data_IF_670980027263
#
_entry.id   IF_670980027263
#
_cell.length_a   1.000
_cell.length_b   1.000
_cell.length_c   1.000
_cell.angle_alpha   90.00
_cell.angle_beta   90.00
_cell.angle_gamma   90.00
#
_symmetry.space_group_name_H-M   'P 1'
#
loop_
_entity.id
_entity.type
_entity.pdbx_description
1 polymer ?
#
# COMPACT_ATOMS: atom_id res chain seq x y z
N UNK A 1 -15.52 -3.56 -8.79
CA UNK A 1 -15.40 -5.14 -8.78
C UNK A 1 -14.51 -5.54 -10.26
N UNK A 2 -13.49 -6.23 -10.26
CA UNK A 2 -12.67 -6.44 -11.24
C UNK A 2 -12.47 -7.89 -10.63
N UNK A 3 -12.55 -9.06 -12.55
CA UNK A 3 -11.97 -10.05 -12.66
C UNK A 3 -9.89 -10.10 -11.97
N UNK A 4 -9.90 -11.26 -11.37
CA UNK A 4 -8.21 -12.15 -11.15
C UNK A 4 -8.46 -13.86 -11.24
N UNK A 5 -7.91 -14.05 -12.61
CA UNK A 5 -7.99 -15.47 -12.73
C UNK A 5 -9.40 -16.56 -12.56
N UNK A 6 -10.32 -15.76 -13.03
CA UNK A 6 -11.93 -16.67 -12.96
C UNK A 6 -12.49 -16.04 -11.45
N UNK A 7 -11.44 -15.36 -10.69
CA UNK A 7 -12.46 -15.42 -9.29
C UNK A 7 -12.62 -13.64 -9.25
N UNK A 8 -13.73 -13.10 -8.75
CA UNK A 8 -14.58 -12.14 -8.91
C UNK A 8 -14.22 -11.23 -7.56
N UNK A 9 -13.40 -10.07 -7.71
CA UNK A 9 -13.36 -9.59 -6.61
C UNK A 9 -13.72 -8.36 -6.14
N UNK A 10 -14.30 -7.79 -4.85
CA UNK A 10 -15.31 -6.42 -4.77
C UNK A 10 -13.95 -5.71 -3.64
N UNK A 11 -13.46 -4.97 -4.11
CA UNK A 11 -12.73 -4.01 -2.76
C UNK A 11 -13.76 -2.98 -2.24
N UNK A 12 -13.76 -2.80 -0.94
CA UNK A 12 -14.52 -1.75 -0.09
C UNK A 12 -13.73 -0.94 0.22
N UNK A 13 -13.55 0.48 0.18
CA UNK A 13 -12.81 1.32 1.05
C UNK A 13 -13.42 1.94 2.29
N UNK A 14 -13.03 1.88 3.45
CA UNK A 14 -13.64 2.82 4.66
C UNK A 14 -13.26 4.21 4.45
N UNK A 15 -14.02 5.23 5.52
CA UNK A 15 -13.65 6.22 5.44
C UNK A 15 -12.00 6.57 6.07
N UNK A 16 -11.25 7.61 5.45
CA UNK A 16 -9.64 7.74 5.98
C UNK A 16 -9.88 8.54 7.10
N UNK A 17 -8.79 7.89 8.03
CA UNK A 17 -8.41 8.61 9.75
C UNK A 17 -6.98 9.42 8.84
N UNK A 18 -7.50 10.37 9.56
CA UNK A 18 -6.15 11.53 9.40
C UNK A 18 -5.18 11.22 11.08
N UNK A 19 -3.80 11.03 10.15
CA UNK A 19 -2.52 10.67 11.46
C UNK A 19 -1.74 11.79 11.54
N UNK A 20 -1.08 11.31 12.42
CA UNK A 20 0.37 12.28 12.66
C UNK A 20 1.21 11.76 13.39
N UNK A 21 2.58 11.84 12.54
CA UNK A 21 3.50 11.45 13.41
C UNK A 21 4.42 12.71 13.86
N UNK A 22 4.60 13.23 15.87
CA UNK A 22 5.31 13.80 16.13
C UNK A 22 6.71 13.03 16.39
N UNK A 23 7.54 13.86 15.56
CA UNK A 23 8.83 13.56 15.67
C UNK A 23 9.50 14.87 16.91
N UNK A 24 9.01 15.56 17.62
CA UNK A 24 9.63 16.16 18.12
C UNK A 24 9.09 15.78 19.82
N UNK A 25 8.43 15.10 19.74
CA UNK A 25 7.88 14.40 21.17
C UNK A 25 7.14 15.31 22.10
N UNK A 26 7.08 16.27 21.73
CA UNK A 26 6.32 17.66 22.46
C UNK A 26 4.91 18.63 21.97
N UNK A 27 3.97 17.80 21.84
CA UNK A 27 3.33 17.97 20.62
C UNK A 27 1.78 17.34 21.63
N UNK A 28 0.94 18.33 22.22
CA UNK A 28 -0.39 18.10 22.36
C UNK A 28 -1.27 18.04 21.07
N UNK A 29 -1.64 16.44 21.10
CA UNK A 29 -2.64 15.57 19.97
C UNK A 29 -3.82 16.56 20.12
N UNK A 30 -4.58 17.29 21.61
CA UNK A 30 -5.88 17.91 21.24
C UNK A 30 -5.31 18.91 20.04
N UNK A 31 -4.42 19.62 19.85
CA UNK A 31 -4.29 20.65 19.00
C UNK A 31 -4.50 20.15 17.38
N UNK A 32 -4.61 18.96 17.24
CA UNK A 32 -4.97 17.95 15.65
C UNK A 32 -6.24 17.83 15.29
N UNK A 33 -7.22 18.20 16.26
CA UNK A 33 -8.39 18.24 15.77
C UNK A 33 -8.68 16.45 15.90
N UNK A 34 -9.35 15.86 14.88
CA UNK A 34 -9.78 14.42 15.35
C UNK A 34 -8.96 13.56 14.76
N UNK A 35 -7.64 13.97 14.37
CA UNK A 35 -6.37 13.24 14.40
C UNK A 35 -5.94 12.50 15.00
N UNK A 36 -5.26 11.00 14.82
CA UNK A 36 -5.12 10.07 15.67
C UNK A 36 -3.41 10.09 15.98
N UNK A 37 -2.85 9.56 16.83
CA UNK A 37 -1.31 9.31 16.63
C UNK A 37 -1.11 7.91 15.31
N UNK A 38 -0.30 7.98 14.33
CA UNK A 38 0.15 7.17 13.30
C UNK A 38 -0.46 5.68 13.88
N UNK A 39 0.76 5.34 14.92
CA UNK A 39 0.52 3.69 15.37
C UNK A 39 -1.41 3.38 15.90
N UNK A 40 -1.92 4.06 16.63
CA UNK A 40 -3.62 4.05 16.33
C UNK A 40 -4.11 3.92 15.60
N UNK A 41 -3.80 4.94 14.68
CA UNK A 41 -4.65 5.15 13.00
C UNK A 41 -4.09 3.64 12.35
N UNK A 42 -3.41 3.28 12.30
CA UNK A 42 -2.89 1.97 11.86
C UNK A 42 -3.42 1.01 12.11
N UNK A 43 -3.24 0.50 13.56
CA UNK A 43 -4.18 -0.43 14.34
C UNK A 43 -5.75 -0.40 14.38
N UNK A 44 -6.20 0.83 13.99
CA UNK A 44 -8.04 1.30 13.69
C UNK A 44 -7.99 0.30 12.35
N UNK A 45 -7.46 1.11 11.42
CA UNK A 45 -7.60 0.78 10.07
C UNK A 45 -7.42 -0.15 9.50
N UNK A 46 -6.67 -1.07 9.92
CA UNK A 46 -6.39 -3.19 9.88
C UNK A 46 -6.92 -3.78 10.93
N UNK A 47 -7.83 -3.49 11.93
CA UNK A 47 -8.15 -4.39 12.70
C UNK A 47 -9.55 -5.09 12.33
N UNK A 48 -10.36 -4.25 11.40
CA UNK A 48 -11.47 -5.36 10.69
C UNK A 48 -11.19 -5.12 9.02
N UNK A 49 -10.24 -4.92 8.62
CA UNK A 49 -10.06 -4.71 7.41
C UNK A 49 -8.39 -5.34 6.89
N UNK A 50 -8.97 -6.04 5.60
CA UNK A 50 -7.86 -6.64 5.21
C UNK A 50 -6.85 -6.02 4.61
N UNK A 51 -6.64 -5.16 4.30
CA UNK A 51 -5.22 -3.89 4.28
C UNK A 51 -5.68 -2.52 4.15
N UNK A 52 -4.95 -1.63 3.93
CA UNK A 52 -4.98 0.03 4.35
C UNK A 52 -4.27 0.43 3.33
N UNK A 53 -4.49 0.92 2.71
CA UNK A 53 -3.74 2.32 1.99
C UNK A 53 -3.12 3.56 3.21
N UNK A 54 -1.60 3.54 2.81
CA UNK A 54 -1.36 4.84 3.72
C UNK A 54 -1.09 5.93 2.66
N UNK A 55 -1.33 6.87 2.87
CA UNK A 55 -1.03 8.13 2.11
C UNK A 55 -0.11 9.42 2.99
N UNK A 56 0.94 9.34 2.56
CA UNK A 56 1.99 10.71 3.41
C UNK A 56 2.93 11.06 2.22
N UNK A 57 2.59 12.50 2.28
CA UNK A 57 3.41 13.64 1.05
C UNK A 57 2.61 12.96 -0.12
N UNK A 58 3.75 12.56 -0.98
CA UNK A 58 3.54 12.29 -2.50
C UNK A 58 3.56 10.52 -2.69
N UNK A 59 3.94 9.84 -1.22
CA UNK A 59 3.84 8.14 -1.81
C UNK A 59 2.73 7.54 -1.19
N UNK A 60 1.76 6.97 -1.88
CA UNK A 60 0.93 5.85 -1.58
C UNK A 60 1.46 4.47 -1.11
N UNK A 61 0.87 3.87 -0.21
CA UNK A 61 1.59 2.55 -0.34
C UNK A 61 0.58 1.63 0.26
N UNK A 62 1.07 0.11 0.60
CA UNK A 62 -0.27 -0.69 1.10
C UNK A 62 0.02 -1.36 1.69
N UNK A 63 -0.50 -1.27 3.22
CA UNK A 63 -0.24 -2.64 3.92
C UNK A 63 -1.53 -3.67 4.05
N UNK A 64 -1.15 -5.20 4.19
CA UNK A 64 -2.06 -5.87 3.59
C UNK A 64 -2.02 -7.01 4.37
N UNK A 65 -2.89 -7.97 5.12
CA UNK A 65 -2.96 -8.77 6.04
C UNK A 65 -3.45 -10.21 5.14
N UNK A 66 -1.98 -11.25 5.35
CA UNK A 66 -2.42 -12.34 4.47
C UNK A 66 -2.33 -13.42 5.48
N UNK A 67 -3.58 -14.25 6.11
CA UNK A 67 -3.61 -14.99 7.15
C UNK A 67 -2.95 -14.35 8.37
N UNK A 68 -1.52 -14.44 8.95
CA UNK A 68 -1.16 -14.15 10.33
C UNK A 68 0.03 -13.37 10.21
N UNK A 69 -0.13 -12.84 8.81
CA UNK A 69 1.63 -12.29 8.14
C UNK A 69 1.08 -10.64 7.78
N UNK A 70 1.68 -9.89 7.71
CA UNK A 70 1.53 -8.54 7.42
C UNK A 70 2.37 -8.32 6.42
N UNK A 71 1.99 -7.78 5.19
CA UNK A 71 2.91 -7.17 4.19
C UNK A 71 2.80 -5.72 3.94
N UNK A 72 3.95 -5.46 3.54
CA UNK A 72 3.87 -3.75 2.86
C UNK A 72 4.52 -3.61 1.30
N UNK A 73 3.48 -3.39 -0.03
CA UNK A 73 3.73 -2.93 -0.90
C UNK A 73 3.66 -1.55 -1.04
N UNK A 74 5.10 -1.42 -1.67
CA UNK A 74 5.19 0.22 -2.25
C UNK A 74 5.57 -0.06 -3.70
N UNK A 75 5.03 0.41 -4.39
CA UNK A 75 5.05 1.11 -6.09
C UNK A 75 6.70 1.72 -6.51
N UNK A 76 6.70 2.53 -5.43
CA UNK A 76 7.77 3.56 -5.49
C UNK A 76 9.33 3.53 -6.26
N UNK A 77 9.84 4.15 -6.75
CA UNK A 77 11.60 3.34 -6.39
C UNK A 77 12.07 3.34 -5.10
N UNK A 78 12.34 2.20 -4.59
CA UNK A 78 13.04 2.27 -3.12
C UNK A 78 14.24 2.14 -3.08
N UNK A 79 15.46 1.89 -1.90
CA UNK A 79 16.49 1.29 -1.63
C UNK A 79 15.45 0.12 -0.81
N UNK A 80 16.20 -1.00 -0.34
CA UNK A 80 16.09 -2.08 0.81
C UNK A 80 16.11 -1.57 2.19
N UNK A 81 16.06 -0.07 2.48
CA UNK A 81 15.83 0.66 3.52
C UNK A 81 14.00 1.27 3.51
N UNK A 82 13.81 1.24 2.07
CA UNK A 82 12.48 1.74 2.33
C UNK A 82 12.22 3.27 1.95
N UNK A 83 13.76 3.70 1.51
CA UNK A 83 13.98 5.31 1.13
C UNK A 83 13.81 5.13 -0.20
N UNK A 84 13.48 6.83 -0.71
CA UNK A 84 13.59 7.08 -2.06
C UNK A 84 14.89 6.66 -2.67
N UNK A 85 15.00 6.05 -3.62
CA UNK A 85 16.08 6.27 -4.57
C UNK A 85 16.25 6.06 -6.01
N UNK A 86 16.91 6.74 -6.74
CA UNK A 86 16.67 7.38 -8.27
C UNK A 86 16.75 5.66 -9.56
N UNK A 87 17.02 4.89 -8.11
CA UNK A 87 17.38 3.68 -8.97
C UNK A 87 17.03 2.17 -8.25
N UNK A 88 16.00 2.66 -7.38
CA UNK A 88 15.42 1.94 -6.86
C UNK A 88 14.38 0.76 -7.05
N UNK A 89 13.52 0.43 -6.63
CA UNK A 89 12.80 -0.49 -7.33
C UNK A 89 11.07 -0.62 -6.86
N UNK A 90 10.19 -0.93 -6.79
CA UNK A 90 8.79 -1.27 -6.08
C UNK A 90 9.47 -2.30 -4.65
N UNK A 91 8.92 -2.37 -3.65
CA UNK A 91 9.18 -3.34 -2.55
C UNK A 91 7.67 -4.25 -2.09
N UNK A 92 7.80 -5.04 -2.21
CA UNK A 92 7.20 -5.98 -1.58
C UNK A 92 8.42 -6.56 0.16
N UNK A 93 7.84 -6.08 1.47
CA UNK A 93 8.07 -6.58 2.48
C UNK A 93 7.30 -7.21 3.74
N UNK A 94 7.86 -8.25 3.83
CA UNK A 94 6.61 -9.28 4.80
C UNK A 94 7.30 -8.37 6.21
N UNK A 95 6.71 -8.08 6.74
CA UNK A 95 6.22 -7.16 8.26
C UNK A 95 6.12 -8.20 9.49
N UNK A 96 6.85 -8.19 10.34
CA UNK A 96 6.44 -8.92 11.79
C UNK A 96 5.90 -8.73 12.53
N UNK A 97 5.41 -7.29 12.43
CA UNK A 97 4.35 -6.05 13.54
C UNK A 97 3.86 -5.19 12.68
N UNK A 98 3.01 -4.89 13.30
CA UNK A 98 2.39 -3.29 13.28
C UNK A 98 3.74 -2.50 13.67
N UNK A 99 4.25 -2.65 14.48
CA UNK A 99 5.54 -1.43 14.73
C UNK A 99 6.58 -1.75 13.58
N UNK A 100 6.53 -2.86 12.80
CA UNK A 100 7.25 -2.43 11.99
C UNK A 100 7.03 -1.73 10.72
N UNK A 101 5.52 -2.19 10.63
CA UNK A 101 5.04 -0.66 9.62
C UNK A 101 4.64 0.51 9.77
N UNK A 102 4.58 0.89 11.49
CA UNK A 102 4.94 1.85 11.91
C UNK A 102 6.57 2.47 11.87
N UNK A 103 7.81 1.71 11.88
CA UNK A 103 8.91 2.21 11.94
C UNK A 103 9.31 2.83 10.18
N UNK A 104 8.25 1.78 9.34
CA UNK A 104 8.52 2.47 8.20
C UNK A 104 8.28 3.35 7.27
N UNK A 105 7.13 3.91 8.43
CA UNK A 105 6.34 5.10 7.89
C UNK A 105 7.43 6.46 8.97
N UNK A 106 7.82 6.10 9.88
CA UNK A 106 9.03 6.99 10.45
C UNK A 106 10.23 7.04 9.11
N UNK A 107 10.85 6.02 8.81
CA UNK A 107 11.87 6.06 8.14
C UNK A 107 11.59 7.16 6.68
N UNK A 108 10.43 6.94 6.32
CA UNK A 108 9.97 8.22 5.04
C UNK A 108 9.99 9.52 4.84
N UNK A 109 9.98 9.64 6.69
CA UNK A 109 10.08 11.27 7.40
C UNK A 109 11.12 11.18 7.62
N UNK A 110 11.86 10.48 8.11
CA UNK A 110 13.24 10.90 8.61
C UNK A 110 14.50 11.88 8.25
N UNK A 111 14.62 12.97 9.10
CA UNK A 111 15.07 14.13 8.33
C UNK A 111 14.15 15.04 8.45
N UNK A 112 12.72 15.05 8.58
CA UNK A 112 11.92 15.99 8.32
C UNK A 112 12.03 16.71 10.02
N UNK A 113 12.36 18.20 9.75
CA UNK A 113 11.77 18.95 11.56
C UNK A 113 10.53 18.76 11.84
N UNK A 114 9.57 19.15 11.60
CA UNK A 114 8.23 19.17 11.24
C UNK A 114 7.07 17.82 11.38
N UNK A 115 6.50 17.80 12.42
CA UNK A 115 5.13 16.92 12.21
C UNK A 115 5.11 16.48 10.69
N UNK A 116 4.06 14.70 10.58
CA UNK A 116 3.84 14.29 9.48
C UNK A 116 2.54 13.90 9.50
N UNK A 117 1.47 14.38 8.48
CA UNK A 117 0.44 13.77 8.11
C UNK A 117 0.09 12.84 7.26
N UNK A 118 -0.19 11.81 7.66
CA UNK A 118 -1.04 10.78 7.15
C UNK A 118 -2.26 10.67 6.77
N UNK A 119 -2.76 9.90 5.79
CA UNK A 119 -4.29 9.77 5.32
C UNK A 119 -4.45 7.82 5.51
N UNK A 120 -4.60 7.50 6.32
CA UNK A 120 -4.91 6.29 6.47
C UNK A 120 -6.14 5.69 6.43
N UNK A 121 -6.24 4.53 4.89
CA UNK A 121 -7.71 4.51 4.77
C UNK A 121 -7.68 2.77 4.66
N UNK A 122 -9.02 2.17 5.59
CA UNK A 122 -8.85 0.84 5.47
C UNK A 122 -9.78 -0.01 4.29
N UNK A 123 -9.48 -1.22 4.28
CA UNK A 123 -9.88 -1.83 2.75
C UNK A 123 -10.30 -3.38 2.70
N UNK A 124 -11.33 -3.41 2.93
CA UNK A 124 -12.05 -4.79 2.77
C UNK A 124 -11.95 -5.37 1.31
N UNK A 125 -11.89 -6.70 1.50
CA UNK A 125 -12.02 -7.32 0.21
C UNK A 125 -12.33 -8.64 0.06
N UNK A 126 -13.66 -9.03 -0.90
CA UNK A 126 -14.45 -9.63 -1.07
C UNK A 126 -14.09 -10.60 -2.19
N UNK A 127 -13.92 -11.66 -2.05
CA UNK A 127 -13.75 -12.53 -3.54
C UNK A 127 -15.06 -13.62 -3.43
N UNK A 128 -15.82 -13.55 -4.62
CA UNK A 128 -16.72 -14.83 -5.34
C UNK A 128 -16.37 -15.25 -6.18
N UNK A 129 -16.58 -16.62 -6.08
CA UNK A 129 -16.66 -17.31 -7.81
C UNK A 129 -17.71 -16.49 -8.49
N UNK A 130 -17.84 -17.20 -9.73
CA UNK A 130 -18.65 -16.37 -10.61
C UNK A 130 -20.04 -16.92 -10.70
N UNK A 131 -20.02 -18.22 -10.00
CA UNK A 131 -21.92 -18.96 -9.59
C UNK A 131 -21.81 -18.35 -8.36
N UNK A 132 -21.21 -17.42 -7.28
CA UNK A 132 -21.35 -16.68 -6.06
C UNK A 132 -21.68 -15.93 -5.78
N UNK A 133 -21.88 -14.83 -7.49
CA UNK A 133 -21.80 -13.78 -7.11
C UNK A 133 -23.77 -13.43 -6.52
N UNK A 134 -23.52 -12.61 -5.58
CA UNK A 134 -25.53 -12.09 -5.01
C UNK A 134 -25.96 -11.30 -6.43
N UNK A 135 -27.05 -11.86 -6.39
CA UNK A 135 -28.18 -11.90 -7.83
C UNK A 135 -28.24 -10.35 -8.13
N UNK A 136 -27.72 -8.78 -7.07
CA UNK A 136 -28.21 -7.79 -7.04
C UNK A 136 -27.15 -6.84 -7.46
N UNK A 137 -26.55 -7.00 -8.63
CA UNK A 137 -25.86 -5.98 -9.20
C UNK A 137 -25.21 -5.94 -11.03
N UNK A 138 -26.09 -4.77 -10.79
CA UNK A 138 -26.08 -3.75 -12.32
C UNK A 138 -24.13 -4.38 -13.04
N UNK A 139 -24.09 -4.94 -13.68
CA UNK A 139 -23.18 -4.97 -14.52
C UNK A 139 -22.70 -3.54 -15.20
N UNK A 140 -21.36 -3.32 -14.75
CA UNK A 140 -20.87 -1.75 -15.19
C UNK A 140 -20.61 -2.17 -16.91
N UNK A 141 -21.54 -1.74 -17.46
CA UNK A 141 -21.38 -2.12 -18.96
C UNK A 141 -20.03 -0.79 -18.71
N UNK A 142 -18.86 -1.62 -19.72
CA UNK A 142 -18.20 -0.59 -20.25
C UNK A 142 -17.80 -0.18 -21.37
N UNK A 143 -18.62 -0.09 -22.47
CA UNK A 143 -19.44 -0.14 -23.41
C UNK A 143 -19.20 1.46 -23.99
N UNK A 144 -19.24 2.36 -22.75
CA UNK A 144 -19.00 3.52 -23.20
C UNK A 144 -17.70 4.72 -23.03
N UNK A 145 -16.83 4.27 -22.48
CA UNK A 145 -15.58 4.92 -22.39
C UNK A 145 -14.23 3.90 -23.37
N UNK A 146 -14.54 4.31 -24.43
CA UNK A 146 -13.51 4.64 -25.52
C UNK A 146 -12.04 5.12 -24.87
N UNK A 147 -11.49 3.59 -24.60
CA UNK A 147 -9.93 3.88 -24.64
C UNK A 147 -9.05 4.55 -25.17
N UNK A 148 -7.89 5.92 -25.22
CA UNK A 148 -7.25 6.39 -26.12
C UNK A 148 -6.35 5.13 -26.35
N UNK A 149 -6.05 4.94 -27.93
CA UNK A 149 -5.67 4.17 -28.70
C UNK A 149 -3.93 4.58 -28.37
N UNK A 150 -3.95 4.28 -27.87
CA UNK A 150 -1.96 3.76 -27.30
C UNK A 150 -1.01 3.47 -28.62
N UNK A 151 -0.65 4.35 -29.01
CA UNK A 151 0.27 4.12 -30.09
C UNK A 151 0.98 2.71 -29.68
N UNK A 152 1.06 1.76 -30.43
CA UNK A 152 2.25 0.93 -30.43
C UNK A 152 3.44 1.49 -30.65
N UNK A 153 4.55 1.79 -29.75
CA UNK A 153 5.72 2.17 -30.63
C UNK A 153 6.33 0.07 -30.05
N UNK A 154 6.71 -0.22 -31.25
CA UNK A 154 7.50 -1.71 -30.91
C UNK A 154 8.87 -1.54 -29.92
N UNK A 155 9.38 -1.43 -29.29
CA UNK A 155 10.50 -1.67 -28.54
C UNK A 155 10.42 -3.36 -28.27
N UNK A 156 11.18 -4.40 -28.88
CA UNK A 156 11.78 -5.60 -28.92
C UNK A 156 12.53 -5.43 -27.32
N UNK A 157 12.36 -5.72 -26.10
CA UNK A 157 13.24 -5.77 -25.31
C UNK A 157 12.64 -7.50 -24.73
N UNK A 158 13.80 -8.43 -25.14
CA UNK A 158 14.12 -10.08 -24.62
C UNK A 158 14.43 -9.17 -23.36
N UNK A 159 13.41 -9.62 -22.52
CA UNK A 159 14.24 -10.01 -21.01
C UNK A 159 14.70 -11.01 -20.70
N UNK A 160 15.39 -11.41 -20.97
CA UNK A 160 16.62 -12.72 -20.81
C UNK A 160 16.99 -12.34 -18.79
N UNK A 161 16.52 -12.57 -17.91
CA UNK A 161 16.82 -12.33 -16.36
C UNK A 161 17.81 -13.28 -16.10
N UNK A 162 19.01 -12.99 -15.97
CA UNK A 162 20.15 -13.35 -15.52
C UNK A 162 19.74 -14.00 -13.97
N UNK A 163 19.93 -15.47 -13.64
CA UNK A 163 19.29 -15.99 -12.42
C UNK A 163 21.33 -15.83 -11.70
N UNK A 164 20.75 -14.96 -10.83
CA UNK A 164 22.03 -14.41 -9.89
C UNK A 164 21.87 -15.84 -9.26
N UNK A 165 23.18 -16.83 -8.87
CA UNK A 165 23.32 -17.65 -8.29
C UNK A 165 24.36 -16.65 -7.31
N UNK A 166 24.06 -17.44 -5.82
CA UNK A 166 25.02 -16.80 -4.55
C UNK A 166 26.51 -17.06 -5.10
N UNK A 167 27.02 -16.53 -4.52
CA UNK A 167 28.75 -16.85 -4.42
C UNK A 167 29.19 -15.94 -3.39
N UNK A 168 28.75 -15.87 -1.35
CA UNK A 168 28.95 -14.83 -0.67
C UNK A 168 30.33 -16.09 -0.26
N UNK A 169 31.59 -15.65 -1.03
CA UNK A 169 33.05 -15.83 -0.19
C UNK A 169 32.91 -14.79 0.55
N UNK A 170 33.17 -15.02 2.05
CA UNK A 170 33.68 -14.04 2.86
C UNK A 170 35.21 -13.75 2.61
N UNK A 171 35.66 -12.54 2.66
CA UNK A 171 36.87 -12.01 2.96
C UNK A 171 36.75 -10.57 3.77
#
# INVERSE_FOLDING_TARGET
>A
MFEISGKIMQISLKDSISAVIDISGAIDFSEFGNSLPLDQALQEALFDNDACFICAYDTTFLALKHGQDLFLFDSHARNELGLKHSDGKSLLLKLSSLNHLYQYCCSMIAGSSEHQWFEVTGVTMLMFREDELPESHERMNTSDHKLPEIRKTESKKTWDLPIIQDDLTLS
#
